data_IF_075353609484
#
_entry.id   IF_075353609484
#
_cell.length_a   1.000
_cell.length_b   1.000
_cell.length_c   1.000
_cell.angle_alpha   90.00
_cell.angle_beta   90.00
_cell.angle_gamma   90.00
#
_symmetry.space_group_name_H-M   'P 1'
#
loop_
_entity.id
_entity.type
_entity.pdbx_description
1 polymer ?
#
# COMPACT_ATOMS: atom_id res chain seq x y z
N UNK A 1 -14.52 -13.87 8.20
CA UNK A 1 -15.01 -13.96 6.88
C UNK A 1 -14.21 -13.26 5.69
N UNK A 2 -13.56 -13.70 4.62
CA UNK A 2 -12.58 -13.65 3.55
C UNK A 2 -12.65 -12.05 3.19
N UNK A 3 -11.96 -11.04 3.31
CA UNK A 3 -11.77 -9.89 2.75
C UNK A 3 -10.95 -9.77 1.44
N UNK A 4 -10.92 -9.11 0.76
CA UNK A 4 -9.76 -8.17 -0.13
C UNK A 4 -9.14 -6.55 0.36
N UNK A 5 -7.92 -6.08 0.41
CA UNK A 5 -7.73 -5.27 0.67
C UNK A 5 -6.33 -4.72 -0.69
N UNK A 6 -6.48 -3.40 -0.78
CA UNK A 6 -5.68 -2.93 -1.52
C UNK A 6 -4.50 -2.09 -1.23
N UNK A 7 -3.43 -2.81 -1.40
CA UNK A 7 -1.95 -2.10 -1.02
C UNK A 7 -0.55 -1.47 -1.93
N UNK A 8 -0.35 -0.55 -1.62
CA UNK A 8 0.74 -0.18 -2.47
C UNK A 8 2.50 -0.40 -1.76
N UNK A 9 3.25 -0.53 -2.11
CA UNK A 9 4.35 -0.86 -1.53
C UNK A 9 5.42 0.85 -2.75
N UNK A 10 5.32 1.66 -1.92
CA UNK A 10 5.37 3.37 -2.14
C UNK A 10 7.17 3.13 -2.57
N UNK A 11 7.58 4.12 -3.45
CA UNK A 11 9.01 4.41 -4.01
C UNK A 11 9.78 4.45 -2.57
N UNK A 12 9.60 4.82 -1.84
CA UNK A 12 10.93 4.96 -0.39
C UNK A 12 11.73 3.56 -0.51
N UNK A 13 10.72 2.41 -0.60
CA UNK A 13 10.98 1.27 -0.21
C UNK A 13 10.76 0.46 -1.52
N UNK A 14 10.73 0.72 -2.64
CA UNK A 14 11.20 0.21 -4.24
C UNK A 14 12.61 0.42 -4.29
N UNK A 15 12.88 1.83 -4.31
CA UNK A 15 14.60 2.63 -3.87
C UNK A 15 15.36 1.94 -3.12
N UNK A 16 14.85 1.30 -2.50
CA UNK A 16 16.22 0.76 -1.42
C UNK A 16 15.43 -1.03 -1.68
N UNK A 17 15.33 -1.30 -2.41
CA UNK A 17 14.83 -2.68 -2.90
C UNK A 17 14.80 -3.86 -1.61
N UNK A 18 13.50 -3.30 -1.25
CA UNK A 18 13.18 -4.06 0.24
C UNK A 18 11.83 -4.72 0.30
N UNK A 19 11.07 -4.77 -0.95
CA UNK A 19 9.93 -5.27 -1.75
C UNK A 19 9.54 -6.93 -1.02
N UNK A 20 10.95 -7.61 -1.19
CA UNK A 20 10.49 -9.17 -0.57
C UNK A 20 10.37 -8.87 1.18
N UNK A 21 11.26 -8.46 1.60
CA UNK A 21 11.22 -8.15 2.99
C UNK A 21 10.12 -8.05 3.34
N UNK A 22 9.34 -6.61 2.65
CA UNK A 22 7.91 -6.33 2.89
C UNK A 22 6.82 -6.88 2.86
N UNK A 23 6.92 -7.95 1.85
CA UNK A 23 5.79 -9.17 1.25
C UNK A 23 6.15 -10.25 2.31
N UNK A 24 7.43 -10.45 2.73
CA UNK A 24 7.16 -11.58 4.05
C UNK A 24 6.67 -11.52 5.01
N UNK A 25 6.86 -9.65 5.58
CA UNK A 25 5.85 -9.59 6.83
C UNK A 25 4.37 -9.70 6.47
N UNK A 26 4.02 -9.39 5.49
CA UNK A 26 2.82 -9.80 4.93
C UNK A 26 2.48 -11.10 5.13
N UNK A 27 2.98 -11.84 4.27
CA UNK A 27 2.72 -13.39 4.57
C UNK A 27 2.56 -14.10 5.96
N UNK A 28 3.66 -13.55 6.52
CA UNK A 28 3.66 -14.16 7.89
C UNK A 28 2.81 -13.96 8.47
N UNK A 29 1.93 -12.93 8.34
CA UNK A 29 0.83 -12.47 9.24
C UNK A 29 -0.91 -13.44 8.16
N UNK A 30 -0.56 -13.93 7.52
CA UNK A 30 -1.56 -14.66 7.08
C UNK A 30 -2.22 -14.18 5.82
N UNK A 31 -1.41 -13.33 5.89
CA UNK A 31 -2.53 -12.44 4.70
C UNK A 31 -2.05 -13.19 2.92
N UNK A 32 -2.51 -13.44 2.24
CA UNK A 32 -2.26 -13.72 0.31
C UNK A 32 -2.15 -12.98 -0.16
N UNK A 33 -1.09 -12.42 -0.72
CA UNK A 33 -1.23 -11.67 -2.41
C UNK A 33 -1.47 -12.05 -3.40
N UNK A 34 -2.70 -11.82 -3.75
CA UNK A 34 -3.63 -12.65 -5.17
C UNK A 34 -3.91 -11.74 -6.41
N UNK A 35 -2.96 -10.80 -6.46
CA UNK A 35 -2.54 -9.95 -7.40
C UNK A 35 -1.00 -9.10 -7.38
N UNK A 36 -0.40 -8.65 -8.10
CA UNK A 36 0.59 -7.84 -7.67
C UNK A 36 1.46 -7.61 -9.04
N UNK A 37 1.95 -6.30 -8.98
CA UNK A 37 2.14 -5.51 -10.25
C UNK A 37 3.37 -4.67 -9.66
N UNK A 38 4.48 -3.93 -10.38
CA UNK A 38 5.24 -3.11 -10.50
C UNK A 38 5.05 -1.99 -11.52
N UNK A 39 5.04 -0.86 -11.03
CA UNK A 39 4.31 -0.13 -12.34
C UNK A 39 5.10 1.27 -11.74
N UNK A 40 4.98 2.04 -12.53
CA UNK A 40 5.65 3.25 -12.21
C UNK A 40 4.42 4.28 -12.44
N UNK A 41 3.83 4.78 -11.63
CA UNK A 41 2.49 5.75 -12.11
C UNK A 41 2.94 6.85 -12.39
N UNK A 42 1.55 7.04 -13.69
CA UNK A 42 1.58 8.47 -14.60
C UNK A 42 1.35 9.34 -13.24
N UNK A 43 0.99 10.74 -13.92
CA UNK A 43 0.86 11.86 -13.02
C UNK A 43 -0.59 11.64 -12.69
N UNK A 44 -1.25 11.41 -13.59
CA UNK A 44 -2.93 10.95 -13.97
C UNK A 44 -3.38 9.48 -13.04
N UNK A 45 -2.42 8.67 -12.65
CA UNK A 45 -2.87 7.40 -12.11
C UNK A 45 -2.67 8.22 -10.96
N UNK A 46 -1.42 9.08 -10.25
CA UNK A 46 -1.38 9.31 -9.16
C UNK A 46 -2.35 10.34 -8.29
N UNK A 47 -2.66 11.00 -9.49
CA UNK A 47 -4.07 12.64 -9.19
C UNK A 47 -5.06 11.69 -8.78
N UNK A 48 -5.57 10.30 -9.52
CA UNK A 48 -6.67 9.61 -9.82
C UNK A 48 -6.98 9.18 -8.71
N UNK A 49 -5.98 8.42 -8.19
CA UNK A 49 -5.31 7.54 -6.80
C UNK A 49 -5.76 8.42 -5.52
N UNK A 50 -5.22 9.65 -5.33
CA UNK A 50 -5.52 10.86 -4.23
C UNK A 50 -6.44 11.91 -4.18
N UNK A 51 -7.09 11.82 -5.31
CA UNK A 51 -8.20 12.93 -5.87
C UNK A 51 -9.14 12.82 -4.06
N UNK A 52 -8.88 12.23 -3.30
CA UNK A 52 -9.82 12.73 -2.06
C UNK A 52 -9.13 13.62 -1.46
N UNK A 53 -7.41 13.46 -1.79
CA UNK A 53 -6.40 14.94 -0.77
C UNK A 53 -6.15 16.22 -2.06
N UNK A 54 -6.70 16.31 -3.39
CA UNK A 54 -6.72 17.35 -3.94
C UNK A 54 -6.31 18.54 -3.73
N UNK A 55 -7.43 19.09 -2.35
CA UNK A 55 -7.53 20.51 -2.06
C UNK A 55 -6.72 20.74 -0.60
N UNK A 56 -5.57 19.98 -0.27
CA UNK A 56 -4.84 19.68 0.96
C UNK A 56 -3.42 20.06 0.38
N UNK A 57 -2.62 20.79 1.04
CA UNK A 57 -1.58 21.49 0.67
C UNK A 57 -0.32 20.15 0.17
N UNK A 58 -0.46 19.07 1.26
CA UNK A 58 0.68 18.03 0.97
C UNK A 58 0.54 17.02 -0.53
N UNK A 59 -0.62 17.58 -1.09
CA UNK A 59 -1.58 17.02 -2.34
C UNK A 59 -0.34 16.75 -3.66
N UNK A 60 0.07 17.92 -3.76
CA UNK A 60 1.58 18.08 -4.68
C UNK A 60 1.96 17.11 -4.98
N UNK A 61 3.20 17.59 -3.53
CA UNK A 61 4.21 16.34 -3.04
C UNK A 61 4.09 15.13 -3.38
N UNK A 62 2.97 14.47 -2.49
CA UNK A 62 2.35 13.30 -2.78
C UNK A 62 2.25 12.75 -4.03
N UNK A 63 1.56 13.43 -5.01
CA UNK A 63 1.63 13.13 -6.35
C UNK A 63 3.29 12.77 -6.85
N UNK A 64 4.15 14.05 -6.73
CA UNK A 64 5.54 13.95 -6.84
C UNK A 64 6.48 12.79 -6.07
N UNK A 65 5.88 12.44 -5.19
CA UNK A 65 6.93 11.21 -4.55
C UNK A 65 6.21 10.24 -5.36
N UNK A 66 4.61 9.65 -5.22
CA UNK A 66 4.43 8.55 -6.25
C UNK A 66 5.20 7.95 -7.22
N UNK A 67 5.48 9.44 -8.34
CA UNK A 67 5.44 9.24 -9.57
C UNK A 67 7.19 9.12 -10.05
N UNK A 68 7.94 9.14 -8.68
CA UNK A 68 9.20 9.36 -8.72
C UNK A 68 9.95 8.22 -8.84
N UNK A 69 9.53 7.03 -8.27
CA UNK A 69 10.17 5.36 -8.91
C UNK A 69 8.60 4.39 -8.61
N UNK A 70 9.09 3.38 -9.69
CA UNK A 70 8.43 2.41 -9.83
C UNK A 70 7.47 2.07 -8.27
N UNK A 71 6.33 1.46 -8.11
CA UNK A 71 5.43 0.86 -6.94
C UNK A 71 5.01 -0.48 -7.27
N UNK A 72 4.85 -1.08 -6.00
CA UNK A 72 4.39 -2.35 -6.21
C UNK A 72 2.61 -2.47 -5.75
N UNK A 73 2.12 -2.13 -6.57
CA UNK A 73 0.67 -2.45 -6.32
C UNK A 73 -0.22 -3.64 -5.58
N UNK A 74 -0.59 -4.32 -5.19
CA UNK A 74 -1.18 -5.86 -4.68
C UNK A 74 -2.81 -5.93 -4.13
N UNK A 75 -3.01 -6.77 -4.13
CA UNK A 75 -4.38 -7.36 -3.65
C UNK A 75 -3.92 -8.12 -2.50
N UNK A 76 -5.03 -7.97 -1.27
CA UNK A 76 -4.28 -8.71 -0.22
C UNK A 76 -5.38 -9.53 0.32
N UNK A 77 -5.24 -10.80 0.64
CA UNK A 77 -6.73 -11.16 0.71
C UNK A 77 -6.69 -12.20 2.08
N UNK A 78 -7.47 -12.21 2.88
CA UNK A 78 -7.44 -13.25 4.44
C UNK A 78 -8.70 -12.62 5.40
N UNK A 79 -8.69 -12.89 6.15
CA UNK A 79 -10.03 -12.79 6.95
C UNK A 79 -9.63 -11.42 7.79
N UNK A 80 -10.40 -10.57 7.76
CA UNK A 80 -10.61 -9.37 8.25
C UNK A 80 -9.31 -8.24 7.21
N UNK A 81 -9.09 -9.03 6.29
CA UNK A 81 -7.92 -8.40 5.77
C UNK A 81 -7.79 -6.59 5.71
N UNK A 82 -8.32 -5.72 5.65
CA UNK A 82 -8.58 -4.50 5.97
C UNK A 82 -7.72 -4.19 7.00
N UNK A 83 -8.51 -5.09 8.20
CA UNK A 83 -8.22 -4.21 9.34
C UNK A 83 -6.80 -5.12 9.84
N UNK A 84 -6.64 -6.13 9.39
CA UNK A 84 -5.31 -6.96 9.81
C UNK A 84 -4.13 -6.08 8.66
N UNK A 85 -4.20 -5.64 7.76
CA UNK A 85 -3.41 -5.33 7.23
C UNK A 85 -2.98 -4.17 7.81
N UNK A 86 -4.00 -3.22 8.22
CA UNK A 86 -3.25 -2.51 9.17
C UNK A 86 -2.69 -2.83 10.27
N UNK A 87 -3.41 -3.25 11.07
CA UNK A 87 -2.11 -3.83 12.22
C UNK A 87 -0.69 -4.08 11.61
N UNK A 88 -0.75 -4.61 10.51
CA UNK A 88 0.50 -5.41 9.84
C UNK A 88 1.36 -4.15 9.36
N UNK A 89 1.03 -2.96 9.20
CA UNK A 89 1.80 -1.71 8.80
C UNK A 89 2.49 -1.50 9.89
N UNK A 90 1.40 -1.17 10.35
CA UNK A 90 1.44 -0.38 12.07
C UNK A 90 1.43 1.16 11.70
N UNK A 91 1.59 2.08 13.05
CA UNK A 91 1.07 3.36 12.56
C UNK A 91 2.06 4.28 11.74
N UNK A 92 1.44 5.01 11.46
CA UNK A 92 1.35 6.13 10.28
C UNK A 92 2.86 6.68 10.29
N UNK A 93 2.89 7.33 11.92
CA UNK A 93 4.56 7.33 11.86
C UNK A 93 5.34 6.28 12.74
N UNK A 94 6.28 6.20 12.06
CA UNK A 94 7.25 4.84 12.62
C UNK A 94 7.58 5.24 14.21
N UNK A 95 7.56 6.24 14.41
CA UNK A 95 8.04 6.25 15.89
C UNK A 95 7.25 5.89 17.07
N UNK A 96 5.98 5.87 16.11
CA UNK A 96 4.64 5.44 16.76
C UNK A 96 4.46 3.89 16.87
N UNK A 97 5.07 3.29 15.67
CA UNK A 97 5.00 1.94 15.25
C UNK A 97 5.48 0.90 16.54
N UNK A 98 4.24 -0.38 16.48
CA UNK A 98 4.81 -1.35 17.04
C UNK A 98 5.68 -2.06 16.63
N UNK A 99 6.43 -2.59 17.57
CA UNK A 99 7.33 -3.60 16.89
C UNK A 99 6.88 -5.07 16.37
N UNK A 100 7.60 -5.27 14.99
CA UNK A 100 7.53 -5.91 13.85
C UNK A 100 6.49 -5.89 12.82
N UNK A 101 6.16 -4.47 13.12
CA UNK A 101 5.24 -3.95 11.89
C UNK A 101 6.20 -3.11 11.19
N UNK A 102 5.67 -3.31 9.87
CA UNK A 102 6.35 -2.78 8.47
C UNK A 102 6.83 -1.45 8.96
N UNK A 103 5.80 -0.74 9.40
CA UNK A 103 6.60 1.20 9.53
C UNK A 103 7.69 0.66 10.32
N UNK A 104 7.51 0.09 11.89
CA UNK A 104 8.62 0.45 12.37
C UNK A 104 9.73 -0.46 12.04
N UNK A 105 9.72 -1.20 11.49
CA UNK A 105 11.28 -1.90 10.78
C UNK A 105 11.96 -1.15 9.68
N UNK A 106 10.80 -0.88 8.47
CA UNK A 106 11.53 0.09 7.45
C UNK A 106 11.02 1.57 6.79
N UNK A 107 10.08 1.78 8.10
CA UNK A 107 9.68 3.59 7.33
C UNK A 107 10.95 4.25 8.03
N UNK A 108 11.12 5.24 6.90
CA UNK A 108 12.10 6.31 7.22
C UNK A 108 11.55 7.72 8.15
N UNK A 109 9.92 7.56 7.97
CA UNK A 109 9.51 8.86 8.35
C UNK A 109 7.97 8.69 7.84
N UNK A 110 6.83 9.53 8.42
CA UNK A 110 5.76 10.15 7.99
C UNK A 110 5.28 9.91 6.89
N UNK A 111 6.27 10.95 5.98
CA UNK A 111 6.18 10.67 4.73
C UNK A 111 6.86 9.72 4.20
N UNK A 112 7.54 9.12 4.33
CA UNK A 112 8.56 7.94 4.03
C UNK A 112 8.18 7.01 4.27
N UNK A 113 6.76 6.32 4.25
CA UNK A 113 6.42 5.30 5.15
C UNK A 113 6.14 3.79 4.75
N UNK A 114 6.75 3.55 3.32
CA UNK A 114 6.78 2.79 2.70
C UNK A 114 5.45 1.79 2.33
N UNK A 115 4.96 1.92 3.21
CA UNK A 115 3.44 0.93 2.21
C UNK A 115 2.60 1.92 2.88
N UNK A 116 1.07 1.41 1.92
CA UNK A 116 -0.34 1.99 1.93
C UNK A 116 -1.54 0.58 1.83
N UNK A 117 -2.54 1.11 2.90
CA UNK A 117 -3.67 0.36 2.77
C UNK A 117 -4.82 0.83 2.78
N UNK A 118 -5.68 -0.02 2.30
CA UNK A 118 -7.26 0.99 2.42
C UNK A 118 -7.27 1.04 3.56
N UNK A 119 -8.01 2.27 4.17
CA UNK A 119 -8.73 2.75 5.33
C UNK A 119 -10.16 1.76 5.65
N UNK A 120 -11.03 1.16 4.35
CA UNK A 120 -12.14 0.70 4.67
C UNK A 120 -12.18 -0.73 3.39
N UNK A 121 -13.52 -1.43 3.29
CA UNK A 121 -13.76 -2.19 2.04
C UNK A 121 -14.10 -1.51 1.52
N UNK A 122 -15.13 -0.50 1.27
CA UNK A 122 -15.33 0.37 0.07
C UNK A 122 -14.11 0.86 -0.41
N UNK A 123 -13.16 1.82 0.02
CA UNK A 123 -12.52 2.25 -0.43
C UNK A 123 -11.30 1.16 -1.04
N UNK A 124 -11.44 0.30 -0.31
CA UNK A 124 -10.28 -1.10 -0.89
C UNK A 124 -10.99 -1.18 -2.33
N UNK A 125 -12.29 -1.85 -2.67
CA UNK A 125 -12.95 -1.87 -3.50
C UNK A 125 -12.68 -0.96 -4.79
N UNK A 126 -12.65 0.17 -4.53
CA UNK A 126 -12.64 1.25 -5.40
C UNK A 126 -10.83 1.35 -6.10
N UNK A 127 -10.05 1.12 -4.41
CA UNK A 127 -8.14 1.85 -5.16
C UNK A 127 -7.96 0.22 -5.92
N UNK A 128 -8.75 -1.22 -5.90
CA UNK A 128 -8.54 -2.36 -6.41
C UNK A 128 -8.83 -2.44 -8.11
N UNK A 129 -9.69 -1.59 -8.49
CA UNK A 129 -10.40 -1.44 -9.52
C UNK A 129 -9.81 -0.16 -10.60
N UNK A 130 -9.10 0.56 -10.12
CA UNK A 130 -8.11 1.40 -10.26
C UNK A 130 -6.67 0.60 -11.27
N UNK A 131 -6.41 -0.78 -10.63
CA UNK A 131 -4.82 -0.85 -11.03
C UNK A 131 -5.41 -2.30 -11.22
N UNK A 132 -6.54 -3.10 -11.19
CA UNK A 132 -6.50 -4.67 -11.55
C UNK A 132 -7.95 -5.09 -11.94
N UNK A 133 -8.53 -6.02 -13.12
CA UNK A 133 -9.69 -6.27 -13.32
C UNK A 133 -10.03 -7.48 -12.09
N UNK A 134 -10.56 -8.43 -12.55
CA UNK A 134 -11.08 -9.63 -11.85
C UNK A 134 -10.24 -10.59 -12.14
N UNK A 135 -10.39 -10.66 -13.59
CA UNK A 135 -9.50 -11.66 -14.02
C UNK A 135 -7.93 -11.92 -13.51
N UNK A 136 -7.80 -10.83 -13.24
CA UNK A 136 -5.71 -10.40 -12.64
C UNK A 136 -5.76 -10.98 -11.23
N UNK A 137 -7.14 -10.89 -10.71
CA UNK A 137 -6.88 -11.84 -9.42
C UNK A 137 -7.51 -12.94 -9.34
N UNK A 138 -6.40 -13.90 -8.96
CA UNK A 138 -6.08 -15.15 -8.71
C UNK A 138 -5.25 -15.98 -7.33
N UNK A 139 -6.39 -16.77 -6.45
CA UNK A 139 -5.96 -16.88 -5.87
C UNK A 139 -6.00 -18.12 -5.13
#
# INVERSE_FOLDING_TARGET
>A
MTERTFSIIKPDATRRNITGKINAVIEDAGLRIVAQRRVKLTEEQAKKFYAVHAERPFYGELVSQMTAEPVVVQVLEGDNAVARYREVMGATNPEQAAEGTIRKQFALSIGENSVHGSDSLDNAKIEIEQFFTDADIVG
#
